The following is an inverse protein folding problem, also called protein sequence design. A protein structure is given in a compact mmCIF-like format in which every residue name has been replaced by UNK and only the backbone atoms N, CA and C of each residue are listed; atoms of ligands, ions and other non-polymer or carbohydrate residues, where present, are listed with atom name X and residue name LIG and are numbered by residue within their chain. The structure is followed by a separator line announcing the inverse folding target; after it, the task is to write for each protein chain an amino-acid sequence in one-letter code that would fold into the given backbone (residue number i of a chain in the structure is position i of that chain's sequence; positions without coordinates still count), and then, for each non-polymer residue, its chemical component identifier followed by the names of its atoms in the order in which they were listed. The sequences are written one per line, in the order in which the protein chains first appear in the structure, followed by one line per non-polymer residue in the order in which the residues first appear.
data_IF_016365265272
#
_entry.id   IF_016365265272
#
_cell.length_a   1.000
_cell.length_b   1.000
_cell.length_c   1.000
_cell.angle_alpha   90.00
_cell.angle_beta   90.00
_cell.angle_gamma   90.00
#
_symmetry.space_group_name_H-M   'P 1'
#
loop_
_entity.id
_entity.type
_entity.pdbx_description
1 polymer ?
#
# COMPACT_ATOMS: atom_id res chain seq x y z
N UNK A 1 -25.46 -52.00 9.52
CA UNK A 1 -25.03 -51.48 7.69
C UNK A 1 -25.88 -50.24 8.09
N UNK A 2 -27.37 -50.45 7.97
CA UNK A 2 -28.13 -49.14 7.72
C UNK A 2 -28.19 -48.59 8.73
N UNK A 3 -27.29 -48.69 10.40
CA UNK A 3 -27.41 -47.64 11.08
C UNK A 3 -26.34 -45.98 10.66
N UNK A 4 -25.49 -47.11 10.30
CA UNK A 4 -24.03 -46.08 9.70
C UNK A 4 -24.69 -44.94 8.55
N UNK A 5 -25.63 -45.81 7.49
CA UNK A 5 -26.00 -44.85 6.35
C UNK A 5 -27.22 -43.78 6.93
N UNK A 6 -28.11 -44.15 7.81
CA UNK A 6 -28.56 -43.13 8.44
C UNK A 6 -28.68 -42.00 8.71
N UNK A 7 -27.14 -42.54 9.97
CA UNK A 7 -25.97 -41.93 10.61
C UNK A 7 -25.23 -40.57 9.62
N UNK A 8 -25.34 -40.74 8.54
CA UNK A 8 -24.46 -40.37 7.33
C UNK A 8 -25.29 -39.18 7.17
N UNK A 9 -26.46 -39.62 6.53
CA UNK A 9 -27.57 -38.72 6.21
C UNK A 9 -28.30 -38.12 7.05
N UNK A 10 -28.53 -38.10 8.65
CA UNK A 10 -28.89 -37.04 9.17
C UNK A 10 -27.70 -35.91 9.19
N UNK A 11 -26.23 -36.63 9.24
CA UNK A 11 -25.42 -35.48 9.92
C UNK A 11 -25.15 -34.55 8.27
N UNK A 12 -25.49 -34.84 6.90
CA UNK A 12 -25.60 -34.09 6.09
C UNK A 12 -27.00 -33.45 5.76
N UNK A 13 -27.59 -34.08 6.06
CA UNK A 13 -28.97 -33.17 6.26
C UNK A 13 -29.11 -31.77 7.13
N UNK A 14 -28.52 -32.03 8.37
CA UNK A 14 -28.00 -31.04 9.11
C UNK A 14 -26.75 -30.25 8.49
N UNK A 15 -25.66 -30.15 8.04
CA UNK A 15 -24.76 -29.55 7.44
C UNK A 15 -26.02 -28.61 5.93
N UNK A 16 -26.63 -29.23 5.49
CA UNK A 16 -27.48 -28.78 4.51
C UNK A 16 -27.97 -27.59 5.13
N UNK A 17 -28.86 -27.88 6.33
CA UNK A 17 -29.98 -26.92 6.84
C UNK A 17 -29.55 -25.69 7.34
N UNK A 18 -27.91 -25.92 7.75
CA UNK A 18 -26.98 -24.91 8.17
C UNK A 18 -26.57 -24.16 6.83
N UNK A 19 -26.42 -24.95 5.99
CA UNK A 19 -26.24 -24.26 4.41
C UNK A 19 -27.02 -23.07 4.23
N UNK A 20 -28.45 -23.40 3.96
CA UNK A 20 -29.73 -22.93 3.89
C UNK A 20 -29.45 -21.60 4.63
N UNK A 21 -29.81 -21.49 6.25
CA UNK A 21 -29.92 -20.67 6.77
C UNK A 21 -28.77 -19.74 6.60
N UNK A 22 -27.89 -20.26 6.21
CA UNK A 22 -26.54 -19.10 5.62
C UNK A 22 -26.73 -18.54 4.69
N UNK A 23 -26.89 -19.22 3.39
CA UNK A 23 -27.51 -18.58 2.20
C UNK A 23 -28.72 -17.58 2.20
N UNK A 24 -29.57 -18.09 2.92
CA UNK A 24 -31.08 -17.07 3.35
C UNK A 24 -30.13 -15.87 4.32
N UNK A 25 -29.23 -15.51 4.87
CA UNK A 25 -28.95 -14.29 5.54
C UNK A 25 -27.95 -14.13 5.10
N UNK A 26 -27.55 -14.28 3.68
CA UNK A 26 -26.79 -13.85 2.64
C UNK A 26 -27.95 -13.09 1.13
N UNK A 27 -28.64 -13.79 1.32
CA UNK A 27 -29.89 -13.58 0.41
C UNK A 27 -30.83 -11.85 1.33
N UNK A 28 -30.91 -12.34 2.36
CA UNK A 28 -31.71 -10.85 2.91
C UNK A 28 -30.34 -9.39 3.02
N UNK A 29 -29.18 -9.68 3.43
CA UNK A 29 -28.14 -8.96 3.50
C UNK A 29 -28.01 -8.11 1.99
N UNK A 30 -28.08 -9.46 0.45
CA UNK A 30 -28.01 -8.88 -0.50
C UNK A 30 -28.77 -7.79 -1.19
N UNK A 31 -30.44 -8.21 -0.99
CA UNK A 31 -31.63 -7.61 -1.01
C UNK A 31 -31.49 -6.31 -0.62
N UNK A 32 -31.43 -5.99 0.87
CA UNK A 32 -31.27 -5.01 1.34
C UNK A 32 -30.36 -3.93 1.08
N UNK A 33 -29.15 -4.50 0.55
CA UNK A 33 -28.04 -3.58 -0.35
C UNK A 33 -28.73 -3.33 -1.62
N UNK A 34 -29.03 -3.90 -2.28
CA UNK A 34 -29.92 -3.58 -3.24
C UNK A 34 -30.99 -2.53 -3.30
N UNK A 35 -31.73 -2.38 -2.17
CA UNK A 35 -32.86 -1.74 -1.80
C UNK A 35 -32.38 -0.68 -1.20
N UNK A 36 -30.68 -0.69 -1.33
CA UNK A 36 -29.97 0.74 -0.82
C UNK A 36 -29.68 1.66 -1.91
N UNK A 37 -28.92 0.81 -2.82
CA UNK A 37 -28.55 1.34 -3.92
C UNK A 37 -29.67 1.45 -4.76
N UNK A 38 -31.22 0.98 -4.74
CA UNK A 38 -32.39 1.69 -5.75
C UNK A 38 -32.82 3.21 -5.02
N UNK A 39 -32.64 3.21 -3.67
CA UNK A 39 -33.37 4.20 -2.92
C UNK A 39 -32.73 5.23 -2.67
N UNK A 40 -31.18 4.99 -2.36
CA UNK A 40 -30.25 5.91 -1.61
C UNK A 40 -28.97 6.05 -2.55
N UNK A 41 -29.32 5.10 -3.81
CA UNK A 41 -27.96 5.03 -4.78
C UNK A 41 -26.53 6.38 -4.19
N UNK A 42 -26.83 7.26 -4.41
CA UNK A 42 -25.97 8.09 -3.98
C UNK A 42 -25.02 8.24 -2.52
N UNK A 43 -26.01 8.00 -1.56
CA UNK A 43 -25.69 7.67 -0.29
C UNK A 43 -24.95 6.71 -0.06
N UNK A 44 -25.13 5.49 -0.65
CA UNK A 44 -24.79 4.30 -0.31
C UNK A 44 -23.28 4.31 -1.29
N UNK A 45 -22.99 5.12 -2.54
CA UNK A 45 -22.06 5.29 -3.36
C UNK A 45 -20.65 5.88 -2.59
N UNK A 46 -21.60 7.15 -2.44
CA UNK A 46 -20.88 7.84 -1.09
C UNK A 46 -20.27 7.35 0.12
N UNK A 47 -20.55 6.28 0.74
CA UNK A 47 -20.32 5.65 1.57
C UNK A 47 -19.25 4.90 1.40
N UNK A 48 -19.61 3.84 0.05
CA UNK A 48 -18.27 2.85 -0.28
C UNK A 48 -17.04 3.50 -0.91
N UNK A 49 -17.69 4.47 -1.32
CA UNK A 49 -16.37 5.10 -1.98
C UNK A 49 -15.38 5.67 -0.45
N UNK A 50 -15.99 6.04 0.10
CA UNK A 50 -15.21 6.73 1.39
C UNK A 50 -14.35 5.56 2.16
N UNK A 51 -14.75 4.49 2.50
CA UNK A 51 -14.45 3.09 2.81
C UNK A 51 -13.42 2.53 1.95
N UNK A 52 -13.49 2.59 0.47
CA UNK A 52 -12.60 2.33 -0.39
C UNK A 52 -10.98 3.31 -0.47
N UNK A 53 -11.68 4.62 -0.35
CA UNK A 53 -10.75 5.78 -0.28
C UNK A 53 -9.65 5.48 1.07
N UNK A 54 -10.24 5.12 1.84
CA UNK A 54 -9.09 4.69 3.47
C UNK A 54 -8.79 3.89 2.93
N UNK A 55 -9.05 2.34 2.34
CA UNK A 55 -8.17 1.15 1.86
C UNK A 55 -7.14 2.15 1.23
N UNK A 56 -7.40 2.51 -0.03
CA UNK A 56 -6.48 2.99 -0.88
C UNK A 56 -5.28 3.71 -0.57
N UNK A 57 -5.64 4.85 0.31
CA UNK A 57 -4.39 5.63 1.37
C UNK A 57 -3.39 4.52 1.80
N UNK A 58 -3.72 3.07 2.47
CA UNK A 58 -2.86 2.44 2.78
C UNK A 58 -1.83 2.11 1.90
N UNK A 59 -2.02 1.80 0.61
CA UNK A 59 -1.31 1.51 -0.80
C UNK A 59 -0.39 2.72 -0.77
N UNK A 60 -0.91 3.50 -1.14
CA UNK A 60 -0.07 4.92 -1.38
C UNK A 60 0.69 5.58 -0.52
N UNK A 61 -0.15 5.66 0.92
CA UNK A 61 1.15 6.10 2.16
C UNK A 61 0.81 5.02 3.47
N UNK A 62 1.53 4.20 3.47
CA UNK A 62 0.94 3.10 4.50
C UNK A 62 1.59 3.75 6.03
N UNK A 63 1.25 2.84 6.75
CA UNK A 63 1.88 3.56 8.56
C UNK A 63 3.21 3.61 8.61
N UNK A 64 3.63 4.36 9.21
CA UNK A 64 4.59 4.09 9.51
C UNK A 64 5.81 2.69 10.17
N UNK A 65 6.85 2.58 10.06
CA UNK A 65 7.47 1.27 10.44
C UNK A 65 8.96 2.00 11.24
N UNK A 66 8.64 0.85 12.01
CA UNK A 66 10.26 0.87 13.20
C UNK A 66 11.36 0.16 12.60
N UNK A 67 12.23 0.83 12.43
CA UNK A 67 13.53 0.79 11.76
C UNK A 67 14.80 0.58 12.65
N UNK A 68 15.33 -0.63 12.85
CA UNK A 68 16.69 -0.34 13.84
C UNK A 68 17.94 -0.04 12.18
N UNK A 69 18.34 0.84 12.80
CA UNK A 69 19.51 1.09 11.63
C UNK A 69 20.80 2.12 12.76
N UNK A 70 21.37 2.36 11.48
CA UNK A 70 22.32 3.33 12.49
C UNK A 70 23.10 4.90 11.50
N UNK A 71 23.25 5.54 11.82
CA UNK A 71 23.88 6.54 11.19
C UNK A 71 25.28 7.20 11.96
N UNK A 72 25.98 7.87 11.48
CA UNK A 72 27.52 8.35 12.14
C UNK A 72 27.64 7.43 13.57
N UNK A 73 27.50 5.96 12.80
CA UNK A 73 27.75 4.80 13.77
C UNK A 73 27.16 5.03 15.01
N UNK A 74 26.08 5.68 15.33
CA UNK A 74 24.89 5.96 16.46
C UNK A 74 23.98 4.70 16.07
N UNK A 75 23.54 3.65 16.78
CA UNK A 75 22.81 2.65 16.36
C UNK A 75 21.62 3.32 17.35
N UNK A 76 19.81 3.62 16.68
CA UNK A 76 18.97 3.50 16.98
C UNK A 76 17.63 3.00 16.19
N UNK A 77 16.72 3.28 17.02
CA UNK A 77 15.61 2.98 16.32
C UNK A 77 14.70 4.16 15.74
N UNK A 78 14.52 4.23 13.99
CA UNK A 78 13.98 4.99 13.20
C UNK A 78 12.31 4.69 12.77
N UNK A 79 11.61 6.03 13.02
CA UNK A 79 10.18 5.54 12.56
C UNK A 79 9.53 6.19 11.16
N UNK A 80 10.05 5.38 9.97
CA UNK A 80 10.21 5.76 8.74
C UNK A 80 8.67 5.78 8.26
N UNK A 81 8.57 6.69 7.42
CA UNK A 81 7.15 6.51 6.88
C UNK A 81 7.55 5.65 5.17
N UNK A 82 7.17 4.19 5.32
CA UNK A 82 7.38 3.87 3.49
C UNK A 82 7.15 4.85 2.27
N UNK A 83 6.17 5.34 2.11
CA UNK A 83 6.14 6.52 1.19
C UNK A 83 7.08 7.47 1.40
N UNK A 84 8.02 7.81 2.52
CA UNK A 84 9.24 9.22 2.25
C UNK A 84 10.40 8.14 1.91
N UNK A 85 10.16 6.42 1.99
CA UNK A 85 11.74 5.67 1.40
C UNK A 85 12.01 5.93 -0.44
N UNK A 86 12.95 6.60 -0.50
CA UNK A 86 13.54 6.87 -1.95
C UNK A 86 13.75 5.56 -2.34
N UNK A 87 14.64 4.87 -1.87
CA UNK A 87 15.27 3.59 -2.41
C UNK A 87 16.22 3.01 -1.35
N UNK A 88 16.47 1.59 -1.23
CA UNK A 88 17.20 0.34 -0.37
C UNK A 88 18.27 0.00 -1.42
N UNK A 89 19.23 0.49 -0.77
CA UNK A 89 20.83 0.22 -1.65
C UNK A 89 21.38 -0.73 -0.89
N UNK A 90 21.91 -1.97 -1.44
CA UNK A 90 22.48 -2.83 -1.18
C UNK A 90 24.45 -2.85 -1.03
N UNK A 91 25.12 -2.40 0.05
CA UNK A 91 26.83 -2.24 -0.35
C UNK A 91 27.13 -3.55 0.63
N UNK A 92 27.29 -4.97 0.00
CA UNK A 92 28.19 -5.54 1.39
C UNK A 92 26.76 -5.94 1.74
N UNK A 93 27.14 -6.47 3.28
CA UNK A 93 25.88 -6.88 4.10
C UNK A 93 25.45 -5.63 4.51
N UNK A 94 25.52 -4.47 4.51
CA UNK A 94 24.98 -3.28 4.99
C UNK A 94 24.23 -2.86 3.55
N UNK A 95 23.10 -2.11 4.11
CA UNK A 95 21.63 -1.60 3.22
C UNK A 95 21.62 -0.05 3.92
N UNK A 96 21.70 0.48 2.62
CA UNK A 96 21.22 2.16 3.25
C UNK A 96 20.65 2.43 2.18
N UNK A 97 19.10 2.70 3.21
CA UNK A 97 18.23 3.43 3.32
C UNK A 97 18.17 5.10 2.44
N UNK A 98 17.72 5.14 1.58
CA UNK A 98 17.50 7.02 1.29
C UNK A 98 15.80 7.18 1.27
N UNK A 99 16.01 8.32 2.23
CA UNK A 99 14.79 9.18 2.76
C UNK A 99 14.76 10.33 2.10
N UNK A 100 12.83 10.89 1.79
CA UNK A 100 13.27 12.08 0.76
C UNK A 100 12.88 12.91 2.34
N UNK A 101 12.84 12.66 3.57
CA UNK A 101 12.71 13.72 4.25
C UNK A 101 13.76 13.09 5.78
N UNK A 102 14.48 14.00 6.37
CA UNK A 102 15.14 13.99 7.39
C UNK A 102 14.17 13.57 8.56
N UNK A 103 14.90 12.34 9.36
CA UNK A 103 14.10 12.08 10.48
C UNK A 103 15.17 11.85 11.28
N UNK A 104 14.96 12.16 12.72
CA UNK A 104 15.45 11.89 13.90
C UNK A 104 15.18 10.43 14.77
N UNK A 105 16.21 9.90 15.16
CA UNK A 105 16.78 8.85 15.60
C UNK A 105 15.27 8.43 17.02
N UNK A 106 14.94 7.75 17.54
CA UNK A 106 14.22 7.12 18.62
C UNK A 106 14.96 6.94 19.69
N UNK A 107 15.05 8.06 21.09
CA UNK A 107 16.39 7.67 21.88
C UNK A 107 17.48 7.57 21.70
N UNK A 108 18.06 7.71 20.55
CA UNK A 108 19.29 8.97 20.35
C UNK A 108 19.59 10.22 20.65
N UNK A 109 20.47 10.72 20.18
CA UNK A 109 20.87 11.99 19.79
C UNK A 109 19.51 12.48 18.79
N UNK A 110 19.47 13.60 19.13
CA UNK A 110 18.10 14.53 18.42
C UNK A 110 18.37 14.74 16.77
N UNK A 111 19.70 14.29 16.35
CA UNK A 111 20.47 14.43 14.92
C UNK A 111 19.78 14.37 13.97
N UNK A 112 19.31 14.99 13.00
CA UNK A 112 18.05 14.21 12.27
C UNK A 112 18.64 13.93 10.65
N UNK A 113 18.27 12.71 10.44
CA UNK A 113 19.34 11.86 9.19
C UNK A 113 18.08 11.62 7.94
N UNK A 114 18.63 12.06 6.60
CA UNK A 114 17.81 11.09 5.11
C UNK A 114 19.12 9.94 4.68
N UNK A 115 19.07 9.65 5.68
CA UNK A 115 20.43 8.45 4.88
C UNK A 115 20.46 7.18 6.17
N UNK A 116 19.93 6.08 6.09
CA UNK A 116 20.17 5.12 7.53
C UNK A 116 20.82 4.20 7.20
N UNK A 117 21.52 3.36 7.89
CA UNK A 117 22.50 2.09 7.16
C UNK A 117 21.81 1.18 8.03
N UNK A 118 21.33 -0.16 7.58
CA UNK A 118 20.96 -1.33 8.59
C UNK A 118 21.63 -2.35 8.05
N UNK A 119 21.79 -3.81 8.95
CA UNK A 119 22.03 -4.66 8.33
C UNK A 119 21.30 -6.23 8.13
N UNK A 120 20.00 -4.96 8.74
CA UNK A 120 18.81 -6.49 8.33
C UNK A 120 18.67 -7.03 6.87
N UNK A 121 18.27 -7.88 6.80
CA UNK A 121 18.37 -8.38 5.40
C UNK A 121 17.62 -7.91 4.27
N UNK A 122 17.95 -7.71 3.04
CA UNK A 122 16.57 -7.09 2.16
C UNK A 122 14.89 -7.77 2.28
N UNK A 123 15.45 -9.15 1.83
CA UNK A 123 14.23 -9.84 2.35
C UNK A 123 13.28 -9.34 3.32
N UNK A 124 13.89 -9.68 4.42
CA UNK A 124 13.08 -8.98 5.34
C UNK A 124 12.47 -7.67 5.52
N UNK A 125 13.67 -6.64 5.19
CA UNK A 125 13.29 -5.02 5.10
C UNK A 125 12.27 -4.82 4.60
N UNK A 126 12.07 -5.81 2.69
CA UNK A 126 10.83 -5.81 2.28
C UNK A 126 10.06 -6.02 2.65
N UNK A 127 9.55 -7.48 3.48
CA UNK A 127 8.51 -7.68 4.39
C UNK A 127 7.83 -6.85 5.27
N UNK A 128 8.87 -5.62 5.79
CA UNK A 128 8.54 -4.44 6.77
C UNK A 128 7.82 -3.34 5.98
N UNK A 129 8.87 -2.91 5.05
CA UNK A 129 8.67 -1.74 4.28
C UNK A 129 7.61 -1.51 2.91
N UNK A 130 7.16 -2.81 2.68
CA UNK A 130 6.65 -2.99 1.28
C UNK A 130 5.20 -4.06 1.48
N UNK A 131 4.44 -3.95 2.89
CA UNK A 131 3.40 -4.85 3.20
C UNK A 131 2.48 -4.70 1.57
N UNK A 132 2.03 -3.49 1.15
CA UNK A 132 1.31 -3.26 0.06
C UNK A 132 1.87 -3.87 -0.80
N UNK A 133 2.97 -4.15 -1.02
CA UNK A 133 3.55 -5.11 -2.57
C UNK A 133 3.70 -3.97 -3.48
N UNK A 134 2.94 -2.51 -3.18
CA UNK A 134 2.88 -1.93 -4.39
C UNK A 134 3.49 -0.67 -4.39
N UNK A 135 4.05 0.04 -3.70
CA UNK A 135 5.34 0.97 -3.26
C UNK A 135 6.59 0.55 -4.26
N UNK A 136 7.04 -0.37 -3.48
CA UNK A 136 8.29 -0.96 -4.10
C UNK A 136 8.52 -1.96 -5.38
N UNK A 137 9.07 -1.45 -6.02
CA UNK A 137 10.02 -2.49 -7.23
C UNK A 137 11.31 -2.98 -6.91
N UNK A 138 11.48 -4.34 -6.76
CA UNK A 138 12.98 -4.75 -6.54
C UNK A 138 13.68 -4.87 -8.44
N UNK A 139 14.47 -3.53 -8.77
CA UNK A 139 15.03 -3.35 -10.13
C UNK A 139 16.40 -4.43 -10.45
N UNK A 140 16.67 -4.64 -9.26
CA UNK A 140 18.31 -5.99 -9.57
C UNK A 140 18.28 -6.29 -8.29
N UNK A 141 19.03 -7.15 -7.95
CA UNK A 141 19.50 -8.00 -7.12
C UNK A 141 20.45 -6.29 -5.96
N UNK A 142 19.73 -6.53 -4.75
CA UNK A 142 19.92 -5.52 -3.69
C UNK A 142 19.46 -4.47 -3.96
N UNK A 143 18.76 -3.76 -5.07
CA UNK A 143 18.32 -2.33 -5.53
C UNK A 143 16.87 -2.46 -5.26
N UNK A 144 16.09 -1.87 -4.14
CA UNK A 144 14.65 -2.14 -4.47
C UNK A 144 14.63 -0.16 -4.10
N UNK A 145 13.60 -0.10 -5.16
CA UNK A 145 13.31 1.68 -5.43
C UNK A 145 11.34 1.62 -5.23
N UNK A 146 11.38 2.78 -4.75
CA UNK A 146 9.99 3.18 -4.49
C UNK A 146 9.26 4.18 -5.94
N UNK A 147 8.23 3.55 -5.98
CA UNK A 147 8.05 3.97 -7.72
C UNK A 147 7.30 5.20 -7.78
N UNK A 148 6.71 6.36 -6.10
CA UNK A 148 6.87 7.15 -6.44
C UNK A 148 8.17 8.73 -6.57
N UNK A 149 9.16 7.91 -6.20
CA UNK A 149 10.30 8.56 -6.60
C UNK A 149 11.37 8.65 -7.60
N UNK A 150 10.54 7.69 -8.58
CA UNK A 150 11.74 7.48 -9.89
C UNK A 150 10.29 7.61 -11.07
N UNK A 151 10.61 8.09 -12.40
CA UNK A 151 10.56 8.04 -13.41
C UNK A 151 11.61 7.22 -14.26
N UNK A 152 10.77 6.59 -15.37
CA UNK A 152 11.49 5.62 -16.40
C UNK A 152 11.69 5.78 -17.31
N UNK A 153 12.86 5.99 -17.95
CA UNK A 153 13.12 6.29 -19.92
C UNK A 153 13.82 5.10 -20.40
N UNK A 154 13.34 4.87 -21.13
CA UNK A 154 14.03 3.22 -21.97
C UNK A 154 13.92 2.15 -21.12
N UNK A 155 15.23 1.78 -20.65
CA UNK A 155 15.68 1.43 -19.34
C UNK A 155 16.10 1.79 -18.41
N UNK A 156 16.15 3.02 -18.29
CA UNK A 156 16.80 3.84 -16.88
C UNK A 156 16.13 4.28 -16.05
N UNK A 157 16.22 3.90 -14.70
CA UNK A 157 15.59 5.00 -13.55
C UNK A 157 15.79 6.16 -13.08
N UNK A 158 15.14 7.41 -13.05
CA UNK A 158 15.54 8.75 -13.28
C UNK A 158 14.86 8.79 -11.28
N UNK A 159 15.59 9.21 -10.51
CA UNK A 159 15.09 10.09 -9.61
C UNK A 159 14.53 11.60 -9.80
N UNK A 160 12.72 11.28 -9.42
CA UNK A 160 12.24 12.79 -9.49
C UNK A 160 12.88 13.86 -8.39
N UNK A 161 13.58 13.09 -7.12
CA UNK A 161 14.30 14.44 -6.49
C UNK A 161 15.58 14.41 -6.41
N UNK A 162 16.16 14.83 -7.23
CA UNK A 162 17.56 15.31 -7.63
C UNK A 162 18.36 15.92 -6.24
N UNK A 163 17.73 16.81 -5.95
CA UNK A 163 18.35 17.39 -4.56
C UNK A 163 18.74 16.45 -3.51
N UNK A 164 17.81 15.28 -3.02
CA UNK A 164 18.45 14.60 -1.75
C UNK A 164 19.20 13.29 -1.94
N UNK A 165 19.26 13.09 -3.37
CA UNK A 165 20.04 11.88 -3.81
C UNK A 165 21.65 12.28 -3.54
N UNK A 166 22.47 11.41 -2.47
CA UNK A 166 23.64 11.86 -2.16
C UNK A 166 24.82 10.92 -2.98
N UNK A 167 24.39 10.16 -4.38
CA UNK A 167 24.98 9.78 -5.11
C UNK A 167 24.88 9.97 -7.06
N UNK A 168 25.14 10.06 -7.79
CA UNK A 168 25.28 10.11 -9.05
C UNK A 168 24.74 8.18 -9.47
N UNK A 169 24.92 7.24 -8.89
CA UNK A 169 24.53 5.62 -8.78
C UNK A 169 22.90 5.57 -8.50
N UNK A 170 22.56 6.42 -7.46
CA UNK A 170 21.34 6.05 -7.25
C UNK A 170 20.48 6.78 -7.69
N UNK A 171 20.80 8.26 -8.70
CA UNK A 171 19.67 9.03 -9.55
C UNK A 171 19.81 8.09 -11.06
N UNK A 172 20.72 7.35 -11.09
CA UNK A 172 20.19 6.93 -12.62
C UNK A 172 20.58 5.51 -12.90
N UNK A 173 19.55 4.43 -12.57
CA UNK A 173 19.78 3.34 -12.43
C UNK A 173 19.22 2.07 -13.61
N UNK A 174 20.39 1.72 -14.65
CA UNK A 174 20.11 0.67 -15.85
C UNK A 174 18.90 -0.81 -15.11
N UNK A 175 17.62 -1.03 -15.68
CA UNK A 175 17.37 -1.94 -15.82
C UNK A 175 17.13 -3.02 -16.81
N UNK A 176 16.77 -4.06 -16.39
CA UNK A 176 16.23 -5.51 -17.10
C UNK A 176 14.92 -5.05 -17.50
N UNK A 177 14.62 -5.54 -18.77
CA UNK A 177 13.41 -5.66 -19.62
C UNK A 177 12.27 -5.73 -18.44
N UNK A 178 12.40 -7.05 -17.71
CA UNK A 178 11.63 -7.70 -16.93
C UNK A 178 10.91 -6.70 -15.70
N UNK A 179 12.51 -5.70 -15.26
CA UNK A 179 12.07 -4.93 -13.86
C UNK A 179 11.41 -3.58 -14.33
N UNK A 180 11.48 -3.03 -15.78
CA UNK A 180 11.11 -2.01 -16.41
C UNK A 180 9.63 -2.34 -16.48
N UNK A 181 9.13 -3.62 -16.71
CA UNK A 181 7.22 -3.93 -17.30
C UNK A 181 6.66 -3.98 -15.35
N UNK A 182 7.83 -4.82 -14.65
CA UNK A 182 6.76 -4.76 -13.02
C UNK A 182 6.63 -2.94 -12.91
N UNK A 183 7.96 -2.24 -13.12
CA UNK A 183 8.17 -0.80 -12.20
C UNK A 183 7.14 -0.02 -13.46
N UNK A 184 6.60 -0.60 -14.72
CA UNK A 184 5.67 0.18 -15.11
C UNK A 184 4.01 0.06 -14.70
N UNK A 185 3.75 -1.02 -14.40
CA UNK A 185 2.86 -1.74 -13.70
C UNK A 185 2.23 -1.05 -12.39
N UNK A 186 3.38 -0.46 -11.68
CA UNK A 186 3.18 -0.77 -10.38
C UNK A 186 3.12 1.23 -10.26
N UNK A 187 3.76 1.93 -11.45
CA UNK A 187 4.16 3.25 -11.64
C UNK A 187 2.61 3.50 -12.04
N UNK A 188 1.80 2.95 -12.63
CA UNK A 188 0.73 2.78 -13.51
C UNK A 188 -0.91 3.18 -12.52
N UNK A 189 -0.52 1.88 -11.65
CA UNK A 189 -1.58 1.75 -10.64
C UNK A 189 -1.35 2.57 -9.49
N UNK A 190 -0.39 3.37 -9.45
CA UNK A 190 0.39 4.47 -8.02
C UNK A 190 -0.41 5.50 -8.48
N UNK A 191 -0.17 6.01 -10.09
CA UNK A 191 -0.85 7.10 -10.56
C UNK A 191 -2.15 7.16 -10.36
N UNK A 192 -2.84 5.99 -11.05
CA UNK A 192 -4.33 6.18 -10.79
C UNK A 192 -4.86 6.01 -9.14
N UNK A 193 -4.25 5.25 -8.35
CA UNK A 193 -4.63 5.67 -7.14
C UNK A 193 -4.51 6.84 -6.73
N UNK A 194 -3.57 7.21 -6.92
CA UNK A 194 -3.02 8.60 -6.40
C UNK A 194 -3.96 10.07 -7.12
N UNK A 195 -4.47 9.81 -7.95
CA UNK A 195 -5.56 10.65 -9.07
C UNK A 195 -6.54 10.09 -8.60
N UNK A 196 -7.44 9.08 -8.05
CA UNK A 196 -8.47 8.81 -7.49
C UNK A 196 -8.92 9.54 -5.98
N UNK A 197 -7.61 10.17 -5.51
CA UNK A 197 -7.33 10.30 -4.33
C UNK A 197 -7.48 11.96 -4.13
N UNK A 198 -6.46 12.57 -5.57
CA UNK A 198 -6.20 14.12 -5.60
C UNK A 198 -7.32 14.69 -6.00
N UNK A 199 -8.10 14.13 -7.53
CA UNK A 199 -8.98 14.83 -7.98
C UNK A 199 -9.86 14.27 -8.44
N UNK A 200 -10.65 13.07 -8.52
CA UNK A 200 -12.14 12.95 -8.86
C UNK A 200 -13.16 12.11 -7.68
N UNK A 201 -12.22 11.91 -6.51
CA UNK A 201 -13.59 11.89 -5.31
C UNK A 201 -13.17 13.13 -4.37
N UNK A 202 -13.02 13.65 -4.36
CA UNK A 202 -12.71 15.05 -4.07
C UNK A 202 -14.12 15.92 -4.66
N UNK A 203 -13.97 16.07 -5.78
CA UNK A 203 -14.74 16.57 -6.73
C UNK A 203 -16.63 15.91 -6.31
N UNK A 204 -16.01 14.59 -6.69
CA UNK A 204 -17.81 13.46 -6.52
C UNK A 204 -18.18 13.80 -5.29
N UNK A 205 -17.30 13.80 -3.93
CA UNK A 205 -17.98 14.41 -2.61
C UNK A 205 -17.95 15.42 -2.74
N UNK A 206 -17.23 16.65 -2.81
CA UNK A 206 -17.97 17.81 -2.61
C UNK A 206 -19.21 18.24 -3.65
N UNK A 207 -19.20 17.28 -4.82
CA UNK A 207 -20.68 17.54 -5.58
C UNK A 207 -21.99 17.01 -4.84
N UNK A 208 -21.44 15.81 -4.39
CA UNK A 208 -22.37 15.54 -3.35
C UNK A 208 -23.07 15.93 -1.97
N UNK A 209 -21.91 16.38 -1.39
CA UNK A 209 -21.81 17.14 -0.30
C UNK A 209 -22.98 18.43 -0.48
N UNK A 210 -22.69 19.17 -1.91
CA UNK A 210 -23.59 20.02 -2.58
C UNK A 210 -24.97 19.90 -2.42
N UNK A 211 -25.08 18.75 -3.33
CA UNK A 211 -26.49 18.14 -3.50
C UNK A 211 -27.15 17.92 -2.31
N UNK A 212 -26.79 17.22 -1.30
CA UNK A 212 -27.36 17.09 0.18
C UNK A 212 -27.73 18.18 0.98
N UNK A 213 -26.77 18.79 0.81
CA UNK A 213 -27.00 20.45 1.40
C UNK A 213 -27.92 21.97 0.91
N UNK A 214 -28.07 21.22 -0.48
CA UNK A 214 -29.05 21.76 -1.05
C UNK A 214 -30.86 21.10 -1.06
N UNK A 215 -31.13 20.70 -0.49
CA UNK A 215 -31.99 19.50 -0.33
C UNK A 215 -32.43 20.58 1.48
N UNK A 216 -31.95 20.98 2.29
CA UNK A 216 -32.38 21.39 3.70
C UNK A 216 -32.52 22.72 3.20
N UNK A 217 -32.39 23.19 2.13
CA UNK A 217 -33.05 24.37 2.13
C UNK A 217 -34.41 24.59 1.14
#
# INVERSE_FOLDING_TARGET
MKDKILSGLKKENSRLKTKVRQLQTVIRHQKVTIDEYETNWHLKLFSDLEVLLQQYTLFTNPLPVKIKASFKNEAAFYEVKPANIIGVFSKGRTKQILLDTAIPGIGGSATQTNILYTETNLGELQKVINQSKFLFCLVKRGVLINVKHYGLESNFLFANSIDITPSVDYSNIKISKKAANEFIEKKKAFDNINSLQNNQLRDILAKIKKSITSFEK
#
